data_IF_493553109484
#
_entry.id   IF_493553109484
#
_cell.length_a   1.000
_cell.length_b   1.000
_cell.length_c   1.000
_cell.angle_alpha   90.00
_cell.angle_beta   90.00
_cell.angle_gamma   90.00
#
_symmetry.space_group_name_H-M   'P 1'
#
loop_
_entity.id
_entity.type
_entity.pdbx_description
1 polymer ?
#
# COMPACT_ATOMS: atom_id res chain seq x y z
N UNK A 1 -8.85 6.55 -26.34
CA UNK A 1 -8.27 5.26 -26.16
C UNK A 1 -8.99 4.60 -24.58
N UNK A 2 -8.38 3.09 -24.70
CA UNK A 2 -9.00 2.15 -23.48
C UNK A 2 -7.90 1.91 -22.69
N UNK A 3 -8.13 2.07 -21.70
CA UNK A 3 -6.95 1.55 -20.22
C UNK A 3 -7.48 0.60 -19.46
N UNK A 4 -8.69 0.06 -19.53
CA UNK A 4 -9.11 -0.60 -19.00
C UNK A 4 -10.61 -1.77 -19.15
N UNK A 5 -11.31 -2.68 -18.41
CA UNK A 5 -12.60 -2.71 -18.56
C UNK A 5 -13.27 -3.33 -16.86
N UNK A 6 -14.74 -3.38 -16.98
CA UNK A 6 -15.07 -4.40 -15.78
C UNK A 6 -15.17 -5.83 -15.94
N UNK A 7 -14.65 -6.26 -14.71
CA UNK A 7 -14.81 -7.62 -14.47
C UNK A 7 -15.94 -7.99 -13.42
N UNK A 8 -17.25 -7.68 -13.92
CA UNK A 8 -18.81 -7.86 -13.10
C UNK A 8 -18.47 -9.31 -12.06
N UNK A 9 -18.20 -10.10 -12.15
CA UNK A 9 -17.74 -11.54 -11.76
C UNK A 9 -17.36 -11.17 -10.75
N UNK A 10 -15.82 -10.68 -10.91
CA UNK A 10 -14.80 -10.64 -9.99
C UNK A 10 -15.15 -9.56 -8.87
N UNK A 11 -16.14 -8.64 -9.49
CA UNK A 11 -16.56 -7.43 -8.73
C UNK A 11 -15.32 -6.28 -8.81
N UNK A 12 -14.82 -6.58 -9.88
CA UNK A 12 -13.07 -5.40 -10.13
C UNK A 12 -12.78 -4.53 -11.13
N UNK A 13 -12.04 -3.41 -11.29
CA UNK A 13 -12.06 -2.45 -12.69
C UNK A 13 -10.37 -2.96 -13.09
N UNK A 14 -10.32 -4.05 -14.24
CA UNK A 14 -8.93 -4.34 -14.82
C UNK A 14 -8.71 -3.45 -15.33
N UNK A 15 -7.57 -2.49 -14.93
CA UNK A 15 -7.01 -1.58 -16.01
C UNK A 15 -5.54 -2.43 -16.65
N UNK A 16 -5.54 -2.46 -17.78
CA UNK A 16 -4.57 -3.48 -18.74
C UNK A 16 -3.32 -2.29 -19.38
N UNK A 17 -3.57 -1.14 -19.13
CA UNK A 17 -2.83 0.05 -19.81
C UNK A 17 -2.45 0.70 -18.34
N UNK A 18 -0.90 0.84 -17.78
CA UNK A 18 -0.68 1.32 -16.29
C UNK A 18 0.02 2.84 -16.48
N UNK A 19 -0.22 3.12 -17.81
CA UNK A 19 0.16 4.84 -18.24
C UNK A 19 -1.51 5.53 -18.36
N UNK A 20 -1.95 5.18 -17.48
CA UNK A 20 -3.47 5.99 -17.33
C UNK A 20 -2.83 7.46 -17.52
N UNK A 21 -4.38 8.55 -17.63
CA UNK A 21 -3.86 9.64 -17.93
C UNK A 21 -4.05 10.49 -16.61
N UNK A 22 -4.51 9.77 -15.44
CA UNK A 22 -4.30 10.01 -14.55
C UNK A 22 -4.01 8.93 -13.39
N UNK A 23 -3.51 9.03 -11.70
CA UNK A 23 -3.91 7.71 -11.23
C UNK A 23 -5.24 7.55 -11.17
N UNK A 24 -5.79 6.48 -10.85
CA UNK A 24 -6.59 5.84 -10.91
C UNK A 24 -6.68 5.45 -9.48
N UNK A 25 -7.93 5.61 -8.43
CA UNK A 25 -7.20 5.29 -6.99
C UNK A 25 -7.74 4.03 -6.83
N UNK A 26 -7.88 3.30 -5.52
CA UNK A 26 -8.99 2.52 -4.64
C UNK A 26 -9.01 2.85 -3.43
N UNK A 27 -9.87 2.62 -2.60
CA UNK A 27 -9.57 2.61 -1.26
C UNK A 27 -9.55 1.69 -0.79
N UNK A 28 -8.83 1.27 0.47
CA UNK A 28 -8.58 -0.19 0.84
C UNK A 28 -8.46 0.11 2.88
N UNK A 29 -9.37 -0.56 3.40
CA UNK A 29 -9.15 -0.51 4.82
C UNK A 29 -10.43 0.45 5.19
N UNK A 30 -11.06 1.56 6.25
CA UNK A 30 -11.54 1.49 6.74
C UNK A 30 -10.93 2.69 7.40
N UNK A 31 -11.58 3.91 8.25
CA UNK A 31 -11.15 5.08 9.09
C UNK A 31 -10.15 4.71 10.39
N UNK A 32 -10.29 3.66 10.43
CA UNK A 32 -9.52 3.41 12.06
C UNK A 32 -8.08 2.80 11.40
N UNK A 33 -7.74 2.30 10.03
CA UNK A 33 -7.08 2.12 9.21
C UNK A 33 -7.49 2.33 7.89
N UNK A 34 -7.01 3.73 7.19
CA UNK A 34 -7.20 3.70 5.53
C UNK A 34 -5.84 4.01 5.27
N UNK A 35 -6.04 3.14 4.10
CA UNK A 35 -4.80 2.90 2.83
C UNK A 35 -5.67 3.52 1.84
N UNK A 36 -5.03 4.11 0.48
CA UNK A 36 -5.09 5.02 -0.25
C UNK A 36 -4.48 4.36 -1.73
N UNK A 37 -4.75 3.91 -2.41
CA UNK A 37 -4.05 3.36 -3.51
C UNK A 37 -4.42 3.82 -5.01
N UNK A 38 -2.95 3.52 -5.36
CA UNK A 38 -3.38 4.13 -7.52
C UNK A 38 -2.95 3.00 -8.28
N UNK A 39 -3.15 2.79 -9.65
CA UNK A 39 -3.11 1.95 -10.37
C UNK A 39 -1.35 1.10 -10.33
N UNK A 40 -0.44 2.20 -10.14
CA UNK A 40 0.88 2.16 -9.94
C UNK A 40 1.36 2.11 -8.03
N UNK A 41 0.66 1.54 -7.49
CA UNK A 41 0.99 1.33 -6.10
C UNK A 41 1.41 2.67 -5.32
N UNK A 42 1.04 3.78 -5.95
CA UNK A 42 1.61 5.21 -5.07
C UNK A 42 0.26 5.66 -3.83
N UNK A 43 0.34 6.76 -3.00
CA UNK A 43 -0.69 6.77 -2.23
C UNK A 43 0.20 6.61 -0.89
N UNK A 44 -1.44 7.04 -0.12
CA UNK A 44 -0.35 6.56 1.73
C UNK A 44 -1.40 5.88 2.22
N UNK A 45 -0.86 5.96 3.90
CA UNK A 45 -1.86 5.09 4.99
C UNK A 45 -1.75 5.84 5.84
N UNK A 46 -2.79 5.90 6.71
CA UNK A 46 -3.30 6.32 8.82
C UNK A 46 -4.20 5.74 9.09
N UNK A 47 -4.04 6.16 10.14
CA UNK A 47 -4.62 5.57 11.81
C UNK A 47 -5.53 6.52 12.27
N UNK A 48 -6.75 6.51 11.99
CA UNK A 48 -7.75 7.26 12.03
C UNK A 48 -8.30 8.90 11.49
N UNK A 49 -6.90 8.96 11.42
CA UNK A 49 -7.65 10.45 10.55
C UNK A 49 -6.43 10.28 9.51
N UNK A 50 -7.01 10.99 7.83
CA UNK A 50 -6.36 11.35 7.21
C UNK A 50 -5.20 12.37 7.30
N UNK A 51 -6.03 13.36 7.90
CA UNK A 51 -4.84 14.68 8.18
C UNK A 51 -3.96 14.09 9.33
N UNK A 52 -4.66 13.66 10.80
CA UNK A 52 -3.80 13.60 11.64
C UNK A 52 -2.95 12.24 12.24
N UNK A 53 -3.08 10.97 11.59
CA UNK A 53 -2.83 10.09 11.49
C UNK A 53 -1.97 9.30 10.38
N UNK A 54 -1.24 10.03 9.77
CA UNK A 54 -0.70 9.72 8.16
C UNK A 54 0.62 8.70 8.60
N UNK A 55 0.65 7.43 8.37
CA UNK A 55 1.62 7.25 8.58
C UNK A 55 2.94 6.90 6.94
N UNK A 56 2.32 7.18 6.18
CA UNK A 56 3.23 7.10 4.96
C UNK A 56 3.18 8.26 4.15
N UNK A 57 4.34 8.38 3.62
CA UNK A 57 4.19 10.18 2.96
C UNK A 57 3.00 10.17 1.63
N UNK A 58 2.78 10.91 1.56
CA UNK A 58 2.18 11.15 -0.22
C UNK A 58 2.35 13.07 -0.67
N UNK A 59 2.73 13.19 -1.53
CA UNK A 59 2.90 14.53 -1.91
C UNK A 59 1.64 14.72 -3.37
N UNK A 60 0.67 15.70 -2.55
CA UNK A 60 -0.10 16.41 -2.82
C UNK A 60 0.39 17.17 -4.28
N UNK A 61 -0.75 17.74 -5.44
CA UNK A 61 -0.59 18.62 -6.40
C UNK A 61 1.24 17.95 -7.03
N UNK A 62 1.20 16.96 -7.60
CA UNK A 62 2.16 16.67 -8.57
C UNK A 62 2.12 15.95 -9.13
N UNK A 63 2.27 16.12 -10.26
CA UNK A 63 2.39 15.30 -12.48
C UNK A 63 2.40 13.77 -12.19
N UNK A 64 3.04 13.05 -10.66
CA UNK A 64 3.30 11.98 -10.86
C UNK A 64 2.79 11.62 -8.83
N UNK A 65 1.63 10.85 -8.99
CA UNK A 65 1.17 10.14 -7.54
C UNK A 65 2.69 9.58 -7.03
N UNK A 66 3.26 9.87 -5.81
CA UNK A 66 4.49 9.59 -5.37
C UNK A 66 4.36 10.09 -3.49
N UNK A 67 5.06 8.88 -2.86
CA UNK A 67 5.40 8.22 -2.89
C UNK A 67 4.60 7.17 -3.04
N UNK A 68 4.40 5.55 -2.62
CA UNK A 68 4.24 4.79 -2.24
C UNK A 68 4.24 3.30 -1.67
N UNK A 69 3.95 2.37 -2.29
CA UNK A 69 4.03 1.28 -1.67
C UNK A 69 4.91 0.01 -2.79
N UNK A 70 6.14 0.41 -2.66
CA UNK A 70 6.72 -0.33 -4.15
C UNK A 70 7.94 -1.71 -3.71
N UNK A 71 7.12 -2.64 -4.11
CA UNK A 71 8.28 -3.73 -4.39
C UNK A 71 9.64 -3.81 -5.60
N UNK A 72 10.83 -3.26 -5.35
CA UNK A 72 11.59 -3.26 -6.52
C UNK A 72 12.32 -4.69 -6.38
N UNK A 73 12.61 -5.33 -7.76
CA UNK A 73 13.15 -6.08 -8.23
C UNK A 73 14.32 -5.85 -8.70
N UNK A 74 15.83 -7.04 -8.46
CA UNK A 74 16.60 -6.27 -9.50
C UNK A 74 16.95 -7.99 -10.08
N UNK A 75 17.55 -7.82 -10.64
CA UNK A 75 18.39 -8.97 -11.63
C UNK A 75 19.72 -8.63 -11.62
N UNK A 76 20.42 -9.86 -10.76
CA UNK A 76 21.65 -9.36 -9.88
C UNK A 76 22.87 -9.75 -11.25
N UNK A 77 22.81 -10.65 -12.36
CA UNK A 77 23.55 -11.14 -12.95
C UNK A 77 23.54 -9.93 -14.60
N UNK A 78 22.26 -9.55 -14.93
CA UNK A 78 22.26 -8.64 -15.95
C UNK A 78 22.15 -7.16 -15.44
N UNK A 79 22.50 -6.53 -13.99
CA UNK A 79 22.53 -5.68 -13.72
C UNK A 79 21.27 -4.82 -13.57
N UNK A 80 20.23 -4.93 -14.14
CA UNK A 80 19.05 -4.43 -14.16
C UNK A 80 17.97 -4.64 -13.06
N UNK A 81 16.90 -3.67 -13.06
CA UNK A 81 15.89 -3.37 -12.21
C UNK A 81 14.84 -2.56 -12.61
N UNK A 82 13.82 -3.32 -12.02
CA UNK A 82 12.29 -1.90 -12.62
C UNK A 82 11.53 -2.69 -11.14
N UNK A 83 10.33 -2.15 -10.74
CA UNK A 83 9.35 -2.07 -9.87
C UNK A 83 8.70 -3.13 -10.30
N UNK A 84 7.32 -4.02 -9.10
CA UNK A 84 6.50 -5.03 -9.16
C UNK A 84 5.11 -4.22 -10.07
N UNK A 85 5.19 -2.61 -9.35
CA UNK A 85 4.28 -1.75 -10.46
C UNK A 85 5.14 -1.00 -11.30
N UNK A 86 4.48 -0.77 -12.74
CA UNK A 86 5.06 -0.55 -13.65
C UNK A 86 5.56 1.03 -13.35
N UNK A 87 5.20 2.31 -12.51
CA UNK A 87 5.73 3.09 -11.58
C UNK A 87 6.33 2.49 -10.18
N UNK A 88 7.31 3.35 -9.53
CA UNK A 88 8.23 4.40 -10.11
C UNK A 88 9.56 3.98 -10.93
N UNK A 89 9.91 2.92 -11.06
CA UNK A 89 11.23 2.72 -12.51
C UNK A 89 10.34 2.85 -14.38
N UNK A 90 9.41 3.13 -14.13
CA UNK A 90 8.65 3.15 -15.50
C UNK A 90 9.01 2.62 -17.02
N UNK A 91 9.56 1.24 -16.58
CA UNK A 91 9.98 0.23 -17.78
C UNK A 91 9.41 0.76 -18.83
N UNK A 92 9.86 0.55 -19.87
CA UNK A 92 8.97 0.64 -21.60
C UNK A 92 8.20 -0.42 -21.57
N UNK A 93 7.07 0.16 -22.19
CA UNK A 93 5.90 -0.98 -22.25
C UNK A 93 5.37 -1.53 -23.27
N UNK A 94 6.78 -1.19 -24.13
CA UNK A 94 6.86 -2.14 -25.27
C UNK A 94 7.22 -3.79 -24.64
N UNK A 95 7.66 -3.83 -23.41
CA UNK A 95 8.75 -5.19 -23.33
C UNK A 95 8.07 -5.50 -21.60
N UNK A 96 7.58 -4.15 -20.60
CA UNK A 96 7.14 -4.26 -19.65
C UNK A 96 5.30 -4.78 -19.47
N UNK A 97 5.38 -5.71 -19.43
CA UNK A 97 3.25 -6.08 -19.51
C UNK A 97 3.11 -5.71 -17.85
N UNK A 98 1.61 -4.69 -17.80
CA UNK A 98 1.29 -5.22 -16.20
C UNK A 98 -0.31 -4.94 -16.07
N UNK A 99 -0.81 -5.44 -15.46
CA UNK A 99 -2.50 -5.44 -15.32
C UNK A 99 -2.58 -5.06 -13.69
N UNK A 100 -3.41 -3.89 -13.54
CA UNK A 100 -4.09 -3.72 -12.18
C UNK A 100 -5.33 -4.41 -11.67
N UNK A 101 -5.80 -4.56 -11.39
CA UNK A 101 -7.53 -4.83 -10.61
C UNK A 101 -7.63 -4.64 -9.68
N UNK A 102 -8.22 -3.05 -9.33
CA UNK A 102 -8.90 -2.64 -8.40
C UNK A 102 -10.33 -3.44 -8.18
N UNK A 103 -10.35 -4.15 -6.95
CA UNK A 103 -11.29 -4.98 -6.41
C UNK A 103 -12.00 -4.00 -5.25
N UNK A 104 -12.82 -4.75 -4.50
CA UNK A 104 -13.77 -3.92 -3.70
C UNK A 104 -12.85 -4.07 -2.39
N UNK A 105 -12.20 -3.30 -1.48
CA UNK A 105 -11.49 -3.11 -0.59
C UNK A 105 -10.00 -3.97 -0.71
N UNK A 106 -9.45 -4.28 -1.84
CA UNK A 106 -7.95 -4.72 -2.29
C UNK A 106 -7.48 -4.20 -3.45
N UNK A 107 -6.43 -4.31 -4.03
CA UNK A 107 -5.85 -4.30 -5.35
C UNK A 107 -4.73 -5.43 -5.12
N UNK A 108 -4.96 -5.54 -6.76
CA UNK A 108 -3.41 -6.71 -7.40
C UNK A 108 -3.03 -6.13 -8.83
N UNK A 109 -1.78 -6.27 -7.92
CA UNK A 109 -0.57 -5.53 -9.41
C UNK A 109 0.21 -6.66 -9.91
N UNK A 110 0.02 -6.97 -11.19
CA UNK A 110 0.39 -8.04 -11.84
C UNK A 110 1.62 -7.24 -12.67
N UNK A 111 2.52 -8.07 -13.23
CA UNK A 111 3.14 -7.86 -14.28
C UNK A 111 4.57 -8.95 -14.68
N UNK A 112 5.00 -8.77 -15.96
CA UNK A 112 6.02 -9.60 -16.62
C UNK A 112 7.23 -8.55 -17.54
N UNK A 113 8.02 -9.08 -16.92
CA UNK A 113 9.19 -8.26 -17.06
C UNK A 113 10.66 -8.88 -17.51
N UNK A 114 11.26 -9.30 -18.70
CA UNK A 114 12.81 -10.09 -18.64
C UNK A 114 12.46 -11.51 -17.88
N UNK A 115 10.97 -12.43 -18.69
CA UNK A 115 11.09 -13.87 -17.87
C UNK A 115 10.64 -13.62 -16.59
N UNK A 116 10.80 -12.69 -15.83
CA UNK A 116 10.10 -12.63 -14.27
C UNK A 116 8.74 -12.42 -13.94
N UNK A 117 8.06 -12.98 -13.75
CA UNK A 117 6.63 -12.08 -13.65
C UNK A 117 6.64 -12.10 -11.75
N UNK A 118 5.60 -11.13 -11.45
CA UNK A 118 5.81 -10.29 -10.23
C UNK A 118 3.90 -10.21 -10.26
N UNK A 119 3.43 -10.50 -8.77
CA UNK A 119 1.74 -10.33 -8.26
C UNK A 119 2.04 -9.46 -7.35
N UNK A 120 1.54 -8.40 -6.70
CA UNK A 120 1.32 -7.89 -5.41
C UNK A 120 0.25 -7.80 -5.32
N UNK A 121 -0.46 -8.42 -4.22
CA UNK A 121 -2.00 -7.83 -3.36
C UNK A 121 -1.81 -7.11 -2.30
N UNK A 122 -2.62 -6.30 -2.71
CA UNK A 122 -2.56 -4.73 -1.37
C UNK A 122 -3.95 -4.89 -1.05
N UNK A 123 -4.09 -4.33 0.57
CA UNK A 123 -5.36 -4.72 1.49
C UNK A 123 -4.77 -4.70 3.41
N UNK A 124 -6.27 -3.42 3.44
CA UNK A 124 -6.34 -3.88 4.81
C UNK A 124 -7.06 -5.00 5.44
N UNK A 125 -6.60 -5.65 6.67
CA UNK A 125 -7.40 -7.29 6.84
C UNK A 125 -8.44 -6.73 7.30
N UNK A 126 -9.87 -7.36 7.28
CA UNK A 126 -10.58 -7.14 7.82
C UNK A 126 -10.87 -6.86 9.63
N UNK A 127 -11.25 -5.23 10.09
CA UNK A 127 -11.07 -5.64 11.25
C UNK A 127 -9.69 -5.08 11.74
N UNK A 128 -8.70 -5.43 11.25
CA UNK A 128 -7.38 -4.77 11.67
C UNK A 128 -7.07 -3.48 10.98
N UNK A 129 -5.28 -3.20 12.25
CA UNK A 129 -5.12 -1.34 11.85
C UNK A 129 -3.99 -1.71 11.02
N UNK A 130 -3.67 -2.13 10.16
CA UNK A 130 -2.39 -2.49 9.61
C UNK A 130 -2.59 -2.89 7.76
N UNK A 131 -2.06 -2.65 7.34
CA UNK A 131 -2.03 -2.93 5.50
C UNK A 131 -1.04 -3.97 5.88
N UNK A 132 -1.17 -5.12 4.06
CA UNK A 132 -0.66 -5.95 4.16
C UNK A 132 -0.33 -6.09 2.21
N UNK A 133 0.94 -6.28 1.84
CA UNK A 133 1.64 -6.88 0.61
C UNK A 133 1.85 -7.64 0.37
N UNK A 134 1.52 -8.97 0.33
CA UNK A 134 1.87 -10.25 -0.34
C UNK A 134 2.47 -9.96 -2.06
N UNK A 135 3.30 -10.01 -2.40
CA UNK A 135 4.17 -10.11 -3.31
C UNK A 135 4.76 -11.79 -3.54
N UNK A 136 4.29 -12.21 -4.74
CA UNK A 136 4.71 -13.09 -5.14
C UNK A 136 5.61 -13.11 -6.48
N UNK A 137 6.52 -13.49 -6.58
CA UNK A 137 7.58 -13.37 -7.52
C UNK A 137 7.98 -15.00 -8.65
N UNK A 138 7.90 -14.76 -9.80
CA UNK A 138 8.11 -16.57 -10.17
C UNK A 138 9.05 -16.00 -11.34
N UNK A 139 10.02 -16.82 -11.20
CA UNK A 139 10.98 -17.01 -12.47
C UNK A 139 10.14 -17.84 -13.49
N UNK A 140 9.71 -16.97 -14.60
CA UNK A 140 9.50 -17.74 -16.09
C UNK A 140 10.50 -18.02 -16.78
N UNK A 141 11.49 -17.80 -16.79
CA UNK A 141 12.68 -18.17 -17.46
C UNK A 141 13.17 -19.54 -17.39
N UNK A 142 13.86 -20.40 -17.93
CA UNK A 142 14.36 -21.06 -18.47
C UNK A 142 15.74 -21.96 -17.51
N UNK A 143 16.56 -20.79 -17.28
CA UNK A 143 17.62 -20.62 -16.07
C UNK A 143 17.21 -20.15 -14.99
N UNK A 144 17.52 -20.35 -13.86
CA UNK A 144 18.22 -19.99 -12.38
C UNK A 144 18.51 -18.59 -12.89
N UNK A 145 17.87 -17.80 -11.75
CA UNK A 145 17.93 -15.85 -11.77
C UNK A 145 18.15 -15.65 -10.09
N UNK A 146 19.12 -15.00 -10.21
CA UNK A 146 19.55 -13.97 -8.97
C UNK A 146 19.23 -12.82 -8.54
N UNK A 147 17.81 -13.01 -7.91
CA UNK A 147 17.38 -11.59 -7.81
C UNK A 147 16.91 -11.20 -6.35
N UNK A 148 17.69 -9.59 -6.61
CA UNK A 148 17.02 -8.92 -4.63
C UNK A 148 16.02 -8.39 -5.02
N UNK A 149 15.23 -8.41 -4.15
CA UNK A 149 13.85 -8.03 -4.06
C UNK A 149 13.78 -7.00 -2.65
N UNK A 150 13.47 -6.17 -3.02
CA UNK A 150 12.87 -4.78 -1.93
C UNK A 150 11.56 -4.18 -1.37
N UNK A 151 11.07 -4.28 -0.84
CA UNK A 151 10.25 -3.87 0.01
C UNK A 151 10.50 -2.46 0.13
N UNK A 152 9.41 -1.38 -0.40
CA UNK A 152 10.07 0.00 0.78
C UNK A 152 8.54 1.20 0.67
N UNK A 153 8.61 1.33 1.63
CA UNK A 153 7.77 2.65 2.08
C UNK A 153 8.80 3.66 2.82
N UNK A 154 7.79 4.92 2.28
CA UNK A 154 8.08 6.75 2.83
C UNK A 154 7.35 6.88 4.02
N UNK A 155 8.63 6.91 5.01
CA UNK A 155 7.12 7.06 6.81
C UNK A 155 7.01 8.98 6.64
N UNK A 156 6.17 9.39 7.08
CA UNK A 156 5.94 10.80 7.67
C UNK A 156 6.58 10.94 8.65
N UNK A 157 7.69 12.18 9.43
CA UNK A 157 8.04 11.95 10.42
C UNK A 157 7.12 12.59 11.92
N UNK A 158 5.88 13.28 11.12
CA UNK A 158 4.61 13.27 12.10
C UNK A 158 3.17 12.82 11.30
N UNK A 159 2.56 12.48 12.30
CA UNK A 159 1.46 12.00 11.76
C UNK A 159 0.70 13.37 11.22
N UNK A 160 0.56 14.51 11.58
CA UNK A 160 0.04 15.45 10.73
C UNK A 160 0.76 15.96 9.87
N UNK A 161 -0.08 15.95 8.91
CA UNK A 161 0.56 15.97 6.90
C UNK A 161 1.18 17.36 7.24
N UNK A 162 0.85 18.68 7.29
CA UNK A 162 0.84 19.32 7.62
C UNK A 162 2.33 19.59 8.04
N UNK A 163 2.57 19.50 9.68
CA UNK A 163 3.78 19.76 10.01
C UNK A 163 4.23 18.53 9.04
N UNK A 164 4.60 17.29 9.04
CA UNK A 164 5.83 16.67 8.26
C UNK A 164 6.17 17.41 6.69
N UNK A 165 4.86 18.67 6.39
CA UNK A 165 5.37 18.78 5.10
C UNK A 165 6.05 20.63 5.50
N UNK A 166 5.36 21.23 6.17
CA UNK A 166 6.44 22.33 7.15
C UNK A 166 6.52 22.63 7.91
N UNK A 167 6.65 21.94 8.84
CA UNK A 167 7.42 22.44 10.39
C UNK A 167 8.94 21.48 10.37
N UNK A 168 9.30 21.62 8.87
CA UNK A 168 10.70 20.93 8.80
C UNK A 168 11.83 21.40 9.44
N UNK A 169 11.98 22.63 10.40
CA UNK A 169 12.94 23.01 11.54
C UNK A 169 12.74 21.88 13.14
N UNK A 170 11.42 21.11 13.26
CA UNK A 170 11.30 20.46 13.84
C UNK A 170 11.32 18.95 13.71
N UNK A 171 10.54 18.75 12.56
CA UNK A 171 9.75 17.02 12.17
C UNK A 171 11.02 16.26 11.52
N UNK A 172 12.56 17.17 11.20
CA UNK A 172 13.45 16.82 10.82
C UNK A 172 14.21 16.10 12.01
N UNK A 173 13.76 16.37 13.11
CA UNK A 173 15.18 16.03 14.38
C UNK A 173 14.14 15.21 15.38
N UNK A 174 13.08 14.56 14.86
CA UNK A 174 12.17 13.81 15.96
C UNK A 174 12.59 12.05 15.91
N UNK A 175 12.85 11.84 14.56
CA UNK A 175 12.59 10.13 14.28
C UNK A 175 13.81 9.53 14.24
N UNK A 176 13.98 8.83 14.65
CA UNK A 176 14.67 7.38 14.18
C UNK A 176 14.55 6.22 13.78
N UNK A 177 15.28 5.13 13.29
CA UNK A 177 14.60 3.73 12.97
C UNK A 177 15.49 2.35 13.85
N UNK A 178 15.12 1.63 14.07
CA UNK A 178 15.92 0.61 14.48
C UNK A 178 15.60 -0.54 13.63
N UNK A 179 16.39 -1.70 13.30
CA UNK A 179 15.92 -2.78 12.77
C UNK A 179 15.91 -3.90 13.55
N UNK A 180 15.45 -4.52 13.74
CA UNK A 180 14.67 -5.79 14.88
C UNK A 180 14.16 -6.86 14.18
N UNK A 181 14.92 -8.19 14.18
CA UNK A 181 14.68 -9.32 13.15
C UNK A 181 14.09 -9.44 12.11
N UNK A 182 13.07 -8.73 11.75
CA UNK A 182 12.44 -8.93 10.29
C UNK A 182 11.55 -7.49 9.71
N UNK A 183 12.14 -6.46 10.52
CA UNK A 183 11.26 -5.22 10.78
C UNK A 183 12.21 -3.85 10.52
N UNK A 184 11.62 -2.99 9.98
CA UNK A 184 12.31 -1.70 11.08
C UNK A 184 11.07 -1.17 11.57
N UNK A 185 11.67 -0.40 12.63
CA UNK A 185 10.97 0.31 13.47
C UNK A 185 11.22 1.78 13.43
N UNK A 186 10.08 2.54 12.99
CA UNK A 186 9.95 4.05 13.49
C UNK A 186 9.89 4.64 14.80
N UNK A 187 10.84 4.81 15.34
CA UNK A 187 10.73 6.05 16.70
C UNK A 187 10.45 7.31 16.18
N UNK A 188 9.09 8.15 17.20
CA UNK A 188 9.17 9.35 17.05
C UNK A 188 9.27 9.85 17.84
N UNK A 189 9.65 11.24 18.41
CA UNK A 189 9.82 11.88 19.74
C UNK A 189 10.22 11.02 20.75
N UNK A 190 10.49 9.37 20.66
CA UNK A 190 11.14 8.51 21.53
C UNK A 190 11.20 8.92 23.34
N UNK A 191 12.00 10.18 23.19
CA UNK A 191 12.10 10.43 24.88
C UNK A 191 11.41 11.33 25.32
N UNK A 192 9.69 11.20 24.93
CA UNK A 192 8.21 12.11 25.40
C UNK A 192 7.15 10.52 25.47
N UNK A 193 6.53 10.90 26.48
CA UNK A 193 5.26 10.27 26.46
C UNK A 193 5.54 8.55 26.94
N UNK A 194 6.25 7.96 27.35
CA UNK A 194 6.75 7.01 27.22
C UNK A 194 5.99 6.15 28.60
N UNK A 195 5.53 4.88 28.26
CA UNK A 195 5.08 4.67 28.98
C UNK A 195 5.84 3.39 29.86
N UNK A 196 5.10 2.27 31.08
CA UNK A 196 5.70 1.18 31.88
C UNK A 196 6.91 -0.05 30.41
N UNK A 197 5.79 0.46 29.62
CA UNK A 197 6.31 -0.55 28.34
C UNK A 197 7.99 0.01 27.72
N UNK A 198 8.24 2.15 28.03
CA UNK A 198 8.89 2.10 27.14
C UNK A 198 9.01 2.25 25.50
N UNK A 199 7.02 2.35 25.30
CA UNK A 199 6.61 2.77 23.81
C UNK A 199 5.90 4.07 24.67
N UNK A 200 5.55 5.29 23.41
CA UNK A 200 4.86 6.33 23.47
C UNK A 200 3.73 5.90 22.59
N UNK A 201 3.84 4.95 21.85
CA UNK A 201 2.36 4.83 20.61
C UNK A 201 2.71 5.14 19.34
N UNK A 202 3.82 6.25 19.69
CA UNK A 202 3.80 6.72 18.15
C UNK A 202 5.04 5.47 17.06
N UNK A 203 5.19 4.62 17.58
CA UNK A 203 5.70 3.80 17.05
C UNK A 203 5.26 3.50 15.65
N UNK A 204 5.90 3.16 14.74
CA UNK A 204 5.32 3.21 13.43
C UNK A 204 6.23 1.60 12.59
N UNK A 205 6.26 0.63 12.44
CA UNK A 205 6.76 -0.95 11.71
C UNK A 205 6.45 -0.63 10.29
N UNK A 206 7.59 -1.49 9.41
CA UNK A 206 7.24 -1.69 8.03
C UNK A 206 8.35 -3.74 8.42
N UNK A 207 7.52 -4.62 8.26
CA UNK A 207 7.99 -5.44 8.11
C UNK A 207 8.21 -6.73 7.18
N UNK A 208 8.42 -7.81 7.32
CA UNK A 208 8.78 -9.12 6.08
C UNK A 208 8.50 -10.03 6.56
N UNK A 209 7.85 -11.34 6.35
CA UNK A 209 8.00 -12.91 6.37
C UNK A 209 8.18 -13.10 4.84
N UNK A 210 8.61 -14.56 4.98
CA UNK A 210 8.65 -15.02 3.54
C UNK A 210 10.17 -15.45 3.01
N UNK A 211 10.93 -14.94 3.06
CA UNK A 211 12.41 -14.80 3.37
C UNK A 211 13.35 -14.03 4.42
N UNK A 212 14.41 -14.59 4.57
CA UNK A 212 15.84 -13.80 5.14
C UNK A 212 15.73 -12.34 4.75
N UNK A 213 16.18 -11.43 5.74
CA UNK A 213 16.34 -10.27 5.04
C UNK A 213 18.05 -10.01 5.32
N UNK A 214 18.08 -9.67 3.79
CA UNK A 214 19.83 -9.91 3.63
C UNK A 214 20.63 -8.28 4.23
N UNK A 215 20.12 -7.24 4.10
CA UNK A 215 20.23 -5.92 3.93
C UNK A 215 18.92 -4.69 4.40
N UNK A 216 19.37 -3.66 4.81
CA UNK A 216 17.93 -2.93 4.93
C UNK A 216 17.79 -1.38 4.94
N UNK A 217 17.47 -0.82 4.83
CA UNK A 217 17.91 1.02 4.91
C UNK A 217 16.14 1.70 5.64
N UNK A 218 16.88 2.13 6.66
CA UNK A 218 16.31 2.93 7.47
C UNK A 218 15.94 4.45 7.41
N UNK A 219 16.88 4.73 6.77
CA UNK A 219 17.60 6.16 6.33
C UNK A 219 17.21 6.53 4.77
N UNK A 220 16.43 7.32 4.05
CA UNK A 220 15.62 7.63 2.91
C UNK A 220 16.62 8.15 2.48
N UNK A 221 17.86 8.45 2.77
CA UNK A 221 18.99 9.24 1.32
C UNK A 221 19.60 8.61 1.38
N UNK A 222 20.29 7.38 2.36
CA UNK A 222 20.79 6.04 2.17
C UNK A 222 20.05 5.00 1.26
N UNK A 223 18.88 5.47 0.87
CA UNK A 223 18.20 4.19 0.01
C UNK A 223 17.54 4.77 -1.24
N UNK A 224 17.35 5.92 -1.34
CA UNK A 224 17.02 6.87 -2.53
C UNK A 224 18.60 7.05 -3.62
N UNK A 225 19.35 7.87 -2.52
CA UNK A 225 20.67 8.55 -2.67
C UNK A 225 20.36 10.00 -3.26
N UNK A 226 21.62 10.62 -2.92
CA UNK A 226 21.58 12.07 -3.83
C UNK A 226 21.12 12.21 -5.00
N UNK A 227 20.21 13.45 -5.35
CA UNK A 227 20.15 13.71 -6.68
C UNK A 227 19.53 12.56 -7.46
N UNK A 228 18.58 11.66 -6.76
CA UNK A 228 17.81 10.61 -7.16
C UNK A 228 16.46 10.67 -6.90
N UNK A 229 15.66 9.99 -7.59
CA UNK A 229 14.66 9.58 -7.27
C UNK A 229 14.06 8.49 -6.79
N UNK A 230 12.70 7.80 -6.53
CA UNK A 230 12.34 6.87 -6.41
C UNK A 230 12.36 5.74 -8.01
N UNK A 231 12.56 6.39 -8.90
CA UNK A 231 12.92 5.63 -10.14
C UNK A 231 14.22 5.11 -10.08
N UNK A 232 14.76 5.65 -9.73
CA UNK A 232 16.01 4.71 -9.65
C UNK A 232 17.12 4.82 -8.24
N UNK A 233 16.71 4.80 -7.56
CA UNK A 233 17.65 4.17 -5.83
C UNK A 233 18.32 3.90 -5.90
N UNK A 234 19.81 4.43 -5.41
CA UNK A 234 21.04 3.83 -5.21
C UNK A 234 21.05 2.17 -4.48
N UNK A 235 20.71 2.03 -3.51
CA UNK A 235 20.68 0.50 -2.85
C UNK A 235 19.79 -0.35 -4.06
N UNK A 236 18.78 -0.18 -4.64
CA UNK A 236 18.33 -0.86 -5.80
C UNK A 236 19.66 -1.10 -6.76
N UNK A 237 19.82 0.11 -7.61
CA UNK A 237 20.81 0.46 -8.73
C UNK A 237 22.33 -0.81 -8.49
N UNK A 238 22.84 -0.44 -6.95
CA UNK A 238 24.13 -1.19 -6.87
C UNK A 238 23.68 -2.49 -6.32
N UNK A 239 22.41 -3.16 -6.03
CA UNK A 239 22.26 -4.32 -5.57
C UNK A 239 22.52 -4.51 -3.92
N UNK A 240 22.95 -2.78 -3.46
CA UNK A 240 23.02 -3.70 -1.58
C UNK A 240 22.23 -2.20 -1.04
N UNK A 241 21.39 -2.87 -0.04
CA UNK A 241 21.24 -1.96 0.92
C UNK A 241 22.58 -1.78 2.30
N UNK A 242 22.81 -0.55 2.64
CA UNK A 242 24.00 -0.09 3.04
C UNK A 242 23.46 -0.30 4.99
N UNK A 243 22.42 -0.80 5.02
CA UNK A 243 22.05 -0.85 6.15
C UNK A 243 22.30 -0.16 7.61
N UNK A 244 22.47 1.10 6.87
CA UNK A 244 21.98 2.93 7.43
C UNK A 244 20.75 2.62 8.12
N UNK A 245 19.82 3.07 9.16
CA UNK A 245 19.00 3.85 9.93
C UNK A 245 19.16 5.50 9.83
N UNK A 246 17.74 5.91 10.10
CA UNK A 246 17.48 7.35 9.79
C UNK A 246 18.13 7.41 11.93
N UNK A 247 18.61 8.52 11.87
CA UNK A 247 18.63 9.06 13.18
C UNK A 247 18.92 10.76 12.89
N UNK A 248 17.20 11.59 12.74
CA UNK A 248 17.14 12.45 12.32
C UNK A 248 16.91 12.28 10.86
N UNK A 249 16.15 13.57 10.13
CA UNK A 249 15.85 13.50 8.63
C UNK A 249 15.10 13.16 8.49
N UNK A 250 14.38 11.70 7.00
CA UNK A 250 13.68 11.69 6.64
C UNK A 250 13.61 9.79 6.98
N UNK A 251 12.93 9.18 7.34
CA UNK A 251 12.74 7.69 7.61
C UNK A 251 12.20 7.00 6.10
N UNK A 252 12.91 5.77 6.41
CA UNK A 252 12.38 4.90 5.27
C UNK A 252 12.22 3.09 6.08
N UNK A 253 10.94 2.47 5.54
CA UNK A 253 11.19 1.32 5.61
C UNK A 253 11.77 0.58 4.02
N UNK A 254 12.60 0.38 4.21
CA UNK A 254 13.31 -0.24 3.37
C UNK A 254 14.13 -1.90 3.53
N UNK A 255 14.05 -2.76 2.56
CA UNK A 255 14.03 -4.48 3.48
C UNK A 255 14.25 -5.00 2.22
N UNK A 256 15.73 -5.61 2.05
CA UNK A 256 16.25 -6.57 0.81
C UNK A 256 16.08 -7.71 0.99
N UNK A 257 15.78 -8.66 0.03
CA UNK A 257 16.15 -10.29 0.27
C UNK A 257 16.73 -10.86 -1.33
N UNK A 258 17.91 -10.81 -0.80
CA UNK A 258 18.51 -11.70 -2.19
C UNK A 258 18.05 -13.02 -2.47
N UNK A 259 17.79 -13.42 -3.53
CA UNK A 259 16.86 -15.50 -3.61
C UNK A 259 17.87 -15.47 -5.04
N UNK A 260 17.87 -16.53 -5.22
CA UNK A 260 18.26 -17.01 -6.60
C UNK A 260 16.95 -18.27 -6.55
N UNK A 261 16.07 -17.92 -7.81
CA UNK A 261 15.13 -18.94 -7.77
C UNK A 261 15.07 -19.40 -8.92
N UNK A 262 15.11 -21.42 -8.74
CA UNK A 262 14.99 -21.68 -9.88
C UNK A 262 14.17 -21.70 -11.18
N UNK A 263 14.32 -22.50 -12.24
CA UNK A 263 13.65 -21.92 -12.99
C UNK A 263 11.56 -22.69 -13.14
N UNK A 264 10.79 -21.97 -12.77
CA UNK A 264 9.75 -22.15 -12.71
C UNK A 264 9.37 -21.98 -11.20
N UNK A 265 10.04 -21.57 -10.29
CA UNK A 265 9.85 -21.71 -8.78
C UNK A 265 9.48 -20.44 -8.63
N UNK A 266 8.51 -20.06 -7.38
CA UNK A 266 7.87 -18.81 -7.17
C UNK A 266 8.30 -18.37 -5.54
N UNK A 267 8.67 -17.08 -4.92
CA UNK A 267 9.20 -16.74 -3.86
C UNK A 267 8.03 -16.14 -3.56
N UNK A 268 7.43 -16.06 -2.57
CA UNK A 268 5.91 -14.98 -1.83
C UNK A 268 6.83 -14.25 -0.27
N UNK A 269 6.63 -13.05 -0.35
CA UNK A 269 6.97 -12.05 0.80
C UNK A 269 6.03 -11.12 0.84
N UNK A 270 5.44 -11.36 2.03
CA UNK A 270 4.10 -10.42 2.58
C UNK A 270 4.89 -9.48 3.63
N UNK A 271 4.83 -8.57 3.25
CA UNK A 271 4.94 -7.20 3.40
C UNK A 271 4.21 -6.05 4.46
N UNK A 272 4.10 -5.90 5.73
CA UNK A 272 3.42 -5.43 6.49
C UNK A 272 3.82 -4.13 7.23
N UNK A 273 2.52 -3.03 7.17
CA UNK A 273 2.83 -1.47 7.11
C UNK A 273 1.50 -1.16 8.44
N UNK A 274 2.27 -0.68 9.64
CA UNK A 274 1.28 -0.50 11.10
C UNK A 274 1.30 0.78 12.05
N UNK A 275 1.03 0.85 12.64
CA UNK A 275 1.26 2.14 14.00
C UNK A 275 1.52 0.84 15.59
N UNK A 276 2.58 0.50 15.48
CA UNK A 276 2.51 -0.55 16.40
C UNK A 276 4.31 -0.70 16.97
N UNK A 277 4.26 -0.66 18.57
CA UNK A 277 5.51 -1.32 18.83
C UNK A 277 6.23 -2.29 18.31
N UNK A 278 7.44 -2.46 18.85
CA UNK A 278 8.53 -3.78 18.56
C UNK A 278 7.28 -5.54 18.84
N UNK A 279 6.82 -5.15 20.45
CA UNK A 279 6.12 -6.68 20.18
C UNK A 279 5.03 -6.65 19.66
N UNK A 280 4.21 -5.66 19.42
CA UNK A 280 3.04 -6.00 19.00
C UNK A 280 3.32 -6.15 17.24
N UNK A 281 3.94 -5.23 16.91
CA UNK A 281 4.73 -5.69 15.37
C UNK A 281 4.96 -6.82 15.16
N UNK A 282 5.59 -7.87 16.34
CA UNK A 282 6.40 -9.32 16.29
C UNK A 282 5.03 -10.10 16.35
N UNK A 283 4.33 -9.39 17.08
CA UNK A 283 3.29 -10.67 17.22
C UNK A 283 2.20 -10.49 15.85
N UNK A 284 1.95 -9.97 15.11
CA UNK A 284 1.20 -9.76 13.56
C UNK A 284 2.24 -10.29 12.54
N UNK A 285 3.47 -10.32 12.75
CA UNK A 285 4.04 -10.74 11.48
C UNK A 285 4.51 -11.91 11.49
N UNK A 286 4.00 -12.30 13.40
CA UNK A 286 4.30 -13.81 13.70
C UNK A 286 2.67 -14.83 12.88
N UNK A 287 1.91 -13.92 13.14
CA UNK A 287 0.41 -14.87 12.31
C UNK A 287 0.65 -14.78 10.42
N UNK A 288 1.58 -13.96 9.79
CA UNK A 288 1.29 -14.53 8.80
C UNK A 288 2.70 -15.47 8.36
N UNK A 289 3.53 -16.03 8.87
CA UNK A 289 4.14 -17.22 9.10
C UNK A 289 3.26 -18.36 8.88
N UNK A 290 1.93 -18.44 8.86
CA UNK A 290 1.27 -19.23 8.48
C UNK A 290 0.62 -19.02 7.24
N UNK A 291 1.26 -20.31 6.39
CA UNK A 291 0.57 -20.63 5.01
C UNK A 291 -1.03 -20.56 4.65
N UNK A 292 -1.62 -19.58 4.12
CA UNK A 292 -2.70 -19.48 3.65
C UNK A 292 -3.52 -18.25 3.87
N UNK A 293 -2.62 -17.25 5.40
CA UNK A 293 -3.77 -16.94 6.20
C UNK A 293 -4.12 -15.55 5.23
N UNK A 294 -3.30 -15.27 4.26
CA UNK A 294 -3.48 -13.89 3.52
C UNK A 294 -4.47 -14.17 2.11
N UNK A 295 -4.76 -15.40 1.56
CA UNK A 295 -5.77 -16.32 1.23
C UNK A 295 -7.02 -15.83 1.73
N UNK A 296 -7.09 -16.17 2.93
CA UNK A 296 -8.01 -16.21 4.04
C UNK A 296 -8.40 -15.10 4.09
N UNK A 297 -7.85 -13.95 4.31
CA UNK A 297 -8.33 -12.82 4.73
C UNK A 297 -8.43 -11.95 3.64
N UNK A 298 -8.33 -12.26 2.14
CA UNK A 298 -8.42 -11.52 1.30
C UNK A 298 -10.00 -12.55 0.61
N UNK A 299 -10.16 -13.43 0.97
CA UNK A 299 -11.43 -13.98 0.63
C UNK A 299 -12.46 -13.45 1.65
N UNK A 300 -12.50 -13.44 3.28
CA UNK A 300 -12.97 -13.06 3.94
C UNK A 300 -13.57 -11.25 3.79
N UNK A 301 -12.90 -10.44 2.96
CA UNK A 301 -12.79 -9.07 2.11
C UNK A 301 -13.70 -9.46 1.17
N UNK A 302 -13.29 -10.18 0.66
CA UNK A 302 -14.64 -10.39 -0.55
C UNK A 302 -15.87 -11.05 -0.25
N UNK A 303 -15.75 -11.81 0.28
CA UNK A 303 -17.06 -12.11 1.45
C UNK A 303 -18.00 -11.16 1.85
N UNK A 304 -17.73 -10.43 2.79
CA UNK A 304 -17.74 -8.86 3.64
C UNK A 304 -18.48 -8.52 2.37
N UNK A 305 -17.59 -7.97 1.45
CA UNK A 305 -18.15 -6.67 0.43
C UNK A 305 -19.32 -7.28 -0.52
N UNK A 306 -18.86 -8.70 -0.93
CA UNK A 306 -19.65 -8.90 -2.34
C UNK A 306 -21.06 -9.26 -1.30
N UNK A 307 -21.11 -9.77 -0.01
CA UNK A 307 -22.45 -9.30 0.40
C UNK A 307 -23.21 -8.57 0.89
N UNK A 308 -22.70 -7.35 1.15
CA UNK A 308 -23.46 -6.16 1.26
C UNK A 308 -23.72 -5.55 -0.11
N UNK A 309 -22.92 -5.69 -1.52
CA UNK A 309 -23.08 -5.52 -2.75
C UNK A 309 -24.53 -6.45 -3.17
N UNK A 310 -24.91 -7.16 -2.54
CA UNK A 310 -25.81 -8.30 -3.38
C UNK A 310 -27.10 -7.85 -2.48
N UNK A 311 -27.12 -7.11 -1.52
CA UNK A 311 -28.55 -6.84 -0.81
C UNK A 311 -29.26 -6.01 -1.68
N UNK A 312 -28.84 -5.31 -2.81
CA UNK A 312 -29.65 -4.77 -4.22
C UNK A 312 -28.91 -4.73 -5.51
N UNK A 313 -29.65 -5.48 -7.03
CA UNK A 313 -29.16 -6.22 -7.76
C UNK A 313 -30.12 -5.50 -8.71
N UNK A 314 -29.54 -5.55 -10.06
CA UNK A 314 -30.44 -5.01 -11.04
C UNK A 314 -30.12 -6.21 -12.35
N UNK A 315 -30.79 -6.84 -13.07
CA UNK A 315 -30.23 -7.40 -14.51
C UNK A 315 -31.22 -6.49 -15.58
N UNK A 316 -29.98 -5.79 -16.47
CA UNK A 316 -30.64 -5.12 -17.65
C UNK A 316 -29.78 -5.32 -18.57
N UNK A 317 -30.48 -5.28 -20.09
CA UNK A 317 -29.48 -5.63 -21.52
C UNK A 317 -28.35 -4.75 -21.58
N UNK A 318 -27.72 -3.15 -20.23
CA UNK A 318 -26.77 -2.41 -20.10
C UNK A 318 -25.28 -3.40 -19.30
N UNK A 319 -24.53 -3.63 -19.91
CA UNK A 319 -23.87 -4.47 -18.82
C UNK A 319 -23.20 -3.00 -18.06
N UNK A 320 -23.02 -1.86 -18.94
CA UNK A 320 -22.43 -0.86 -18.12
C UNK A 320 -23.58 -0.27 -16.88
N UNK A 321 -24.93 -0.17 -16.82
CA UNK A 321 -25.55 -0.17 -15.75
C UNK A 321 -25.37 -1.08 -14.89
N UNK A 322 -25.64 -2.10 -15.25
CA UNK A 322 -25.16 -3.73 -13.95
C UNK A 322 -24.29 -3.56 -13.57
N UNK A 323 -22.99 -2.78 -14.17
CA UNK A 323 -21.87 -2.90 -13.41
C UNK A 323 -21.52 -1.34 -12.26
N UNK A 324 -22.28 -0.93 -12.59
CA UNK A 324 -22.26 0.66 -12.06
C UNK A 324 -22.98 0.19 -10.54
N UNK A 325 -24.80 -0.03 -11.01
CA UNK A 325 -25.64 -0.23 -9.95
C UNK A 325 -25.16 -1.35 -9.33
N UNK A 326 -24.41 -2.78 -9.43
CA UNK A 326 -24.09 -4.23 -8.59
C UNK A 326 -22.95 -3.85 -8.07
N UNK A 327 -22.25 -3.31 -8.17
CA UNK A 327 -20.82 -2.89 -8.07
C UNK A 327 -20.37 -1.28 -7.39
N UNK A 328 -20.26 -0.41 -8.27
CA UNK A 328 -19.40 0.34 -8.24
C UNK A 328 -20.09 1.61 -7.31
N UNK A 329 -21.10 2.21 -8.19
CA UNK A 329 -21.94 3.32 -7.30
C UNK A 329 -22.19 2.62 -6.17
N UNK A 330 -22.44 1.60 -5.90
CA UNK A 330 -22.98 1.00 -4.25
C UNK A 330 -21.52 0.68 -3.18
N UNK A 331 -20.66 0.40 -4.37
CA UNK A 331 -19.48 0.56 -3.22
C UNK A 331 -18.98 1.88 -3.10
N UNK A 332 -19.00 2.96 -4.31
CA UNK A 332 -18.54 4.56 -3.77
C UNK A 332 -19.35 5.14 -2.72
N UNK A 333 -20.73 4.71 -2.67
CA UNK A 333 -21.87 5.00 -1.62
C UNK A 333 -21.36 4.59 -0.29
N UNK A 334 -20.85 3.33 -0.08
CA UNK A 334 -20.21 3.03 1.10
C UNK A 334 -19.06 3.65 1.60
N UNK A 335 -17.86 3.81 0.64
CA UNK A 335 -17.42 4.75 0.84
C UNK A 335 -17.07 5.88 0.94
N UNK A 336 -17.87 6.48 0.72
CA UNK A 336 -18.61 8.30 0.95
C UNK A 336 -19.29 7.97 2.69
N UNK A 337 -19.86 7.19 2.92
CA UNK A 337 -20.58 6.78 4.22
C UNK A 337 -19.62 6.86 5.00
N UNK A 338 -18.72 5.77 4.84
CA UNK A 338 -17.85 5.05 6.08
C UNK A 338 -16.28 6.17 6.23
N UNK A 339 -16.33 6.69 5.18
CA UNK A 339 -14.82 7.26 5.04
C UNK A 339 -15.21 8.88 4.83
N UNK A 340 -16.44 9.52 4.88
CA UNK A 340 -16.66 11.07 4.50
C UNK A 340 -16.25 11.58 3.25
N UNK A 341 -15.46 12.74 3.42
CA UNK A 341 -14.95 13.32 2.57
C UNK A 341 -13.27 13.65 3.05
N UNK A 342 -13.42 12.96 3.70
CA UNK A 342 -11.85 12.89 4.86
C UNK A 342 -10.31 12.28 4.06
N UNK A 343 -9.73 11.77 2.98
CA UNK A 343 -9.10 11.44 2.28
C UNK A 343 -9.15 11.01 1.17
N UNK A 344 -8.68 11.52 0.44
CA UNK A 344 -8.36 11.41 -1.46
C UNK A 344 -7.16 11.61 -2.08
N UNK A 345 -6.88 11.38 -3.53
CA UNK A 345 -5.83 11.76 -4.13
C UNK A 345 -5.47 13.70 -3.67
N UNK A 346 -6.81 14.11 -4.01
CA UNK A 346 -7.18 15.53 -4.17
C UNK A 346 -7.40 16.46 -2.35
N UNK A 347 -7.97 15.25 -1.67
CA UNK A 347 -8.59 15.71 -0.09
C UNK A 347 -6.90 15.52 0.65
N UNK A 348 -6.40 16.22 0.76
CA UNK A 348 -5.32 16.18 2.12
C UNK A 348 -5.94 15.70 3.40
N UNK A 349 -6.88 15.93 3.51
CA UNK A 349 -7.72 15.21 5.08
C UNK A 349 -7.95 16.55 6.39
N UNK A 350 -7.67 17.72 5.71
CA UNK A 350 -7.75 18.99 6.89
C UNK A 350 -8.77 19.00 7.50
N UNK A 351 -10.31 18.77 6.91
CA UNK A 351 -11.18 18.86 7.71
C UNK A 351 -11.69 17.60 7.88
N UNK A 352 -11.10 17.15 8.95
CA UNK A 352 -11.52 16.12 9.73
C UNK A 352 -12.84 16.35 9.95
N UNK A 353 -13.80 15.46 10.28
CA UNK A 353 -15.37 15.10 10.70
C UNK A 353 -16.48 14.82 9.32
N UNK A 354 -17.29 15.33 9.73
CA UNK A 354 -18.99 14.64 9.15
C UNK A 354 -19.44 16.07 8.08
N UNK A 355 -18.88 16.07 7.44
CA UNK A 355 -20.00 17.36 6.92
C UNK A 355 -21.36 17.30 6.85
N UNK A 356 -22.15 17.94 7.57
CA UNK A 356 -23.53 17.83 7.96
C UNK A 356 -24.49 17.11 6.90
N UNK A 357 -24.48 17.99 5.61
CA UNK A 357 -25.14 17.76 4.66
C UNK A 357 -24.41 16.62 3.88
N UNK A 358 -23.26 16.59 3.82
CA UNK A 358 -22.63 15.73 3.08
C UNK A 358 -23.00 14.23 3.66
N UNK A 359 -23.15 14.01 5.07
CA UNK A 359 -23.13 12.52 5.40
C UNK A 359 -24.95 12.28 5.40
N UNK A 360 -25.49 13.55 5.64
CA UNK A 360 -27.21 12.95 5.28
C UNK A 360 -27.68 12.66 3.95
N UNK A 361 -26.75 13.06 2.56
CA UNK A 361 -26.83 12.96 1.82
C UNK A 361 -26.57 11.49 1.00
N UNK A 362 -25.03 11.05 1.94
CA UNK A 362 -24.12 9.63 1.60
C UNK A 362 -25.52 8.85 2.60
N UNK A 363 -26.20 8.97 3.55
CA UNK A 363 -27.14 8.20 4.59
C UNK A 363 -28.15 7.70 2.84
N UNK A 364 -28.38 8.40 1.77
CA UNK A 364 -29.66 7.78 1.40
C UNK A 364 -28.94 7.01 0.40
N UNK A 365 -27.59 6.99 0.12
CA UNK A 365 -26.99 6.42 -1.15
C UNK A 365 -26.46 4.82 -0.66
N UNK A 366 -26.72 4.99 1.14
CA UNK A 366 -26.57 3.01 1.50
C UNK A 366 -27.63 2.87 2.51
N UNK A 367 -28.80 3.58 2.66
CA UNK A 367 -29.94 2.89 3.47
C UNK A 367 -30.49 1.69 2.96
N UNK A 368 -30.59 1.76 1.43
CA UNK A 368 -31.20 0.49 0.85
C UNK A 368 -30.30 -0.79 0.35
N UNK A 369 -29.00 -0.68 1.31
CA UNK A 369 -27.85 -1.79 1.03
C UNK A 369 -27.39 -2.12 2.15
N UNK A 370 -27.32 -0.77 3.45
CA UNK A 370 -27.64 -1.14 5.21
C UNK A 370 -27.89 -0.43 5.47
N UNK A 371 -29.44 -0.92 5.98
CA UNK A 371 -30.28 0.26 7.12
C UNK A 371 -29.85 0.37 8.60
N UNK A 372 -29.21 -0.47 8.92
CA UNK A 372 -28.99 -0.92 10.11
C UNK A 372 -27.58 0.12 10.24
N UNK A 373 -27.06 -0.17 9.39
CA UNK A 373 -25.57 1.16 9.57
C UNK A 373 -25.97 2.79 9.11
N UNK A 374 -26.76 2.75 8.18
CA UNK A 374 -27.07 3.65 7.79
C UNK A 374 -28.57 4.64 9.18
N UNK A 375 -28.93 3.78 10.19
CA UNK A 375 -29.65 4.08 11.03
C UNK A 375 -28.80 4.97 12.32
N UNK A 376 -27.53 4.36 12.39
CA UNK A 376 -27.10 4.45 13.72
C UNK A 376 -26.17 5.53 13.56
N UNK A 377 -26.10 6.24 12.04
CA UNK A 377 -25.17 7.07 11.85
C UNK A 377 -26.10 8.74 11.61
#
# INVERSE_FOLDING_TARGET
MNYGHFDLKNKEYVITNPATPAPWANYLGDPEYGAMISNNAAGYSFVKSGANGRISRFRFNSEMALPGRYIYIRDNDANDYWSASWQPVGKPLDKYKSECRHGTAYTVISAEYSDIKSEVTYYVPYGKTYEVWRAKVTNNDSKDRNLSLYGFVEFTNDNNYEQDQVNLQYTLFITRTSFEENKIIQHINENDGKDASGSNHRERFFGMVGAPISAYNGSLSDFIGAYRTFSNPIAVESGKCNNKMNFNSNACGALQSDITLKSGETVELIYILGQRDNEQATAILNEYKEAGKVDAEIRQLKDYWHGQLSNFKVETPSAEFNNMINVWNAYQCFITFIWSRAASFVYCGLRNGYGYRDTVQDIQGIIHLDPEMAAEK
#
